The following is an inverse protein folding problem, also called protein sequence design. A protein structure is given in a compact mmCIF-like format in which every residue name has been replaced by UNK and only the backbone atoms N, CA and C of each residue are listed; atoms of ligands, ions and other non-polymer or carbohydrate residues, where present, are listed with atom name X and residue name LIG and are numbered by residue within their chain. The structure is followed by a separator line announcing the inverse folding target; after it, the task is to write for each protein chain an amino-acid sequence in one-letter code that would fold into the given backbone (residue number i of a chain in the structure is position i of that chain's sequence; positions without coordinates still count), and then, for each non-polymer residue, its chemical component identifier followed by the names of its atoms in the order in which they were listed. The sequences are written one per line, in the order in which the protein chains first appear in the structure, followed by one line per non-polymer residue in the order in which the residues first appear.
data_IF_546933245095
#
_entry.id   IF_546933245095
#
_cell.length_a   1.000
_cell.length_b   1.000
_cell.length_c   1.000
_cell.angle_alpha   90.00
_cell.angle_beta   90.00
_cell.angle_gamma   90.00
#
_symmetry.space_group_name_H-M   'P 1'
#
loop_
_entity.id
_entity.type
_entity.pdbx_description
1 polymer ?
#
# COMPACT_ATOMS: atom_id res chain seq x y z
N UNK A 1 39.46 -45.52 -8.22
CA UNK A 1 38.26 -45.05 -9.17
C UNK A 1 37.63 -43.93 -7.78
N UNK A 2 37.66 -43.08 -8.01
CA UNK A 2 36.78 -42.54 -7.17
C UNK A 2 34.81 -42.77 -7.56
N UNK A 3 34.14 -42.78 -6.86
CA UNK A 3 33.11 -43.00 -7.14
C UNK A 3 32.53 -41.72 -7.74
N UNK A 4 31.57 -41.49 -8.70
CA UNK A 4 31.22 -40.94 -9.43
C UNK A 4 30.39 -39.75 -8.22
N UNK A 5 30.22 -38.50 -8.62
CA UNK A 5 29.37 -37.85 -7.89
C UNK A 5 28.36 -38.01 -7.63
N UNK A 6 26.99 -38.12 -6.79
CA UNK A 6 25.90 -38.60 -6.63
C UNK A 6 25.32 -37.70 -7.35
N UNK A 7 24.19 -38.05 -8.36
CA UNK A 7 23.75 -37.22 -9.40
C UNK A 7 22.45 -36.30 -8.81
N UNK A 8 21.80 -35.07 -9.11
CA UNK A 8 20.57 -34.74 -8.39
C UNK A 8 19.49 -35.79 -8.29
N UNK A 9 19.15 -35.95 -9.41
CA UNK A 9 18.05 -37.25 -9.59
C UNK A 9 18.68 -38.84 -8.55
N UNK A 10 19.76 -39.52 -8.52
CA UNK A 10 19.85 -40.27 -7.23
C UNK A 10 19.71 -39.83 -5.56
N UNK A 11 20.16 -38.28 -5.83
CA UNK A 11 19.86 -37.50 -4.23
C UNK A 11 18.40 -37.58 -4.01
N UNK A 12 17.71 -37.11 -4.97
CA UNK A 12 16.46 -36.47 -4.74
C UNK A 12 15.71 -38.27 -4.71
N UNK A 13 16.06 -39.62 -5.00
CA UNK A 13 15.39 -40.61 -5.10
C UNK A 13 15.54 -40.97 -3.24
N UNK A 14 17.14 -41.14 -2.94
CA UNK A 14 17.44 -41.48 -1.87
C UNK A 14 16.64 -40.72 -0.69
N UNK A 15 16.83 -39.04 -1.11
CA UNK A 15 16.15 -38.26 0.34
C UNK A 15 14.85 -38.47 0.65
N UNK A 16 13.84 -38.88 -0.58
CA UNK A 16 12.64 -39.47 -0.45
C UNK A 16 12.26 -40.53 -0.46
N UNK A 17 12.88 -41.52 -0.15
CA UNK A 17 13.47 -42.71 -0.07
C UNK A 17 12.13 -43.23 1.11
N UNK A 18 11.25 -42.46 1.82
CA UNK A 18 10.66 -42.67 3.40
C UNK A 18 9.15 -42.74 2.77
N UNK A 19 9.21 -42.03 1.98
CA UNK A 19 7.87 -41.66 1.63
C UNK A 19 7.58 -41.96 -0.15
N UNK A 20 8.48 -42.21 -0.78
CA UNK A 20 8.49 -43.51 -1.78
C UNK A 20 8.33 -45.55 -1.25
N UNK A 21 8.15 -45.47 -0.28
CA UNK A 21 7.66 -46.92 0.65
C UNK A 21 6.54 -46.53 1.00
N UNK A 22 6.30 -45.11 1.43
CA UNK A 22 4.66 -44.79 1.89
C UNK A 22 3.55 -44.77 0.95
N UNK A 23 4.27 -44.56 -0.47
CA UNK A 23 3.33 -45.47 -2.05
C UNK A 23 3.48 -43.96 -2.77
N UNK A 24 4.33 -42.53 -2.05
CA UNK A 24 4.39 -41.36 -3.40
C UNK A 24 4.65 -41.65 -4.29
N UNK A 25 4.43 -41.04 -5.38
CA UNK A 25 5.06 -41.19 -6.60
C UNK A 25 5.74 -39.94 -7.11
N UNK A 26 6.87 -40.00 -7.71
CA UNK A 26 7.78 -38.96 -7.89
C UNK A 26 6.60 -38.03 -9.02
N UNK A 27 6.30 -36.63 -9.32
CA UNK A 27 5.88 -35.85 -9.84
C UNK A 27 7.03 -34.64 -10.79
N UNK A 28 7.92 -34.52 -9.75
CA UNK A 28 8.70 -33.63 -10.57
C UNK A 28 9.94 -33.29 -9.69
N UNK A 29 11.40 -32.97 -10.40
CA UNK A 29 12.58 -32.64 -9.85
C UNK A 29 12.58 -30.92 -10.28
N UNK A 30 13.05 -29.96 -9.71
CA UNK A 30 12.89 -28.64 -10.39
C UNK A 30 14.21 -28.01 -9.82
N UNK A 31 14.84 -27.79 -10.87
CA UNK A 31 15.99 -26.60 -10.79
C UNK A 31 15.70 -25.22 -10.77
N UNK A 32 16.61 -24.91 -9.80
CA UNK A 32 16.70 -23.50 -9.33
C UNK A 32 18.43 -22.46 -9.36
N UNK A 33 18.48 -22.13 -10.41
CA UNK A 33 20.60 -21.57 -10.14
C UNK A 33 20.20 -20.46 -10.21
N UNK A 34 21.02 -19.60 -9.60
CA UNK A 34 21.69 -17.87 -10.29
C UNK A 34 22.71 -17.93 -10.59
N UNK A 35 23.83 -18.71 -11.32
CA UNK A 35 24.96 -19.14 -11.67
C UNK A 35 26.34 -19.30 -10.87
N UNK A 36 25.79 -19.05 -9.96
CA UNK A 36 26.60 -19.33 -8.59
C UNK A 36 26.56 -19.99 -7.64
N UNK A 37 25.37 -20.70 -7.37
CA UNK A 37 24.53 -21.18 -6.53
C UNK A 37 23.19 -22.28 -7.26
N UNK A 38 22.94 -23.40 -6.80
CA UNK A 38 21.74 -24.20 -7.45
C UNK A 38 20.85 -24.78 -6.41
N UNK A 39 20.14 -25.31 -6.23
CA UNK A 39 19.07 -26.13 -5.12
C UNK A 39 17.92 -26.64 -6.31
N UNK A 40 17.00 -27.64 -5.53
CA UNK A 40 16.08 -28.59 -6.26
C UNK A 40 15.28 -28.62 -5.40
N UNK A 41 13.96 -28.64 -6.19
CA UNK A 41 12.65 -28.94 -5.58
C UNK A 41 12.30 -30.34 -6.16
N UNK A 42 12.11 -31.29 -5.51
CA UNK A 42 11.43 -32.49 -5.58
C UNK A 42 10.02 -32.71 -5.11
N UNK A 43 9.31 -33.12 -5.93
CA UNK A 43 7.73 -33.03 -5.86
C UNK A 43 7.27 -34.46 -5.82
N UNK A 44 6.59 -34.68 -4.91
CA UNK A 44 6.32 -36.25 -5.03
C UNK A 44 4.50 -36.21 -4.84
N UNK A 45 3.68 -36.90 -5.37
CA UNK A 45 2.24 -37.10 -4.96
C UNK A 45 1.93 -38.56 -4.60
N UNK A 46 0.57 -38.64 -3.65
CA UNK A 46 0.21 -39.90 -3.60
C UNK A 46 -0.93 -40.38 -4.52
N UNK A 47 -0.99 -41.39 -5.13
CA UNK A 47 -2.07 -41.28 -5.91
C UNK A 47 -3.48 -41.62 -5.74
N UNK A 48 -3.21 -42.38 -4.38
CA UNK A 48 -4.88 -42.67 -3.67
C UNK A 48 -5.18 -40.97 -2.83
N UNK A 49 -4.79 -40.72 -2.23
CA UNK A 49 -5.22 -39.29 -1.14
C UNK A 49 -4.74 -38.18 -1.76
N UNK A 50 -4.02 -38.29 -3.12
CA UNK A 50 -4.14 -36.93 -4.03
C UNK A 50 -2.47 -36.04 -3.00
N UNK A 51 -2.19 -36.64 -1.67
CA UNK A 51 -0.82 -36.13 -0.99
C UNK A 51 0.44 -35.13 -1.72
N UNK A 52 0.33 -34.00 -1.48
CA UNK A 52 1.30 -33.69 -2.00
C UNK A 52 2.88 -33.81 -1.02
N UNK A 53 4.19 -33.85 -1.33
CA UNK A 53 5.28 -33.71 -0.48
C UNK A 53 6.51 -32.81 -1.76
N UNK A 54 6.40 -32.33 -0.77
CA UNK A 54 7.22 -31.18 -1.62
C UNK A 54 8.47 -30.56 -0.91
N UNK A 55 9.86 -30.76 -0.78
CA UNK A 55 10.70 -30.32 -0.25
C UNK A 55 12.23 -30.36 -1.34
N UNK A 56 12.92 -28.81 -0.91
CA UNK A 56 14.18 -28.31 -1.25
C UNK A 56 15.40 -29.62 -1.30
N UNK A 57 15.79 -29.42 -2.06
CA UNK A 57 17.42 -30.01 -1.61
C UNK A 57 18.63 -29.17 -2.26
N UNK A 58 20.03 -29.40 -1.60
CA UNK A 58 20.89 -28.47 -2.43
C UNK A 58 22.01 -29.13 -2.22
N UNK A 59 23.70 -28.97 -2.12
CA UNK A 59 24.54 -29.45 -2.61
C UNK A 59 25.46 -28.34 -1.53
N UNK A 60 25.51 -29.16 -0.24
CA UNK A 60 26.23 -28.40 0.95
C UNK A 60 27.90 -28.50 0.59
N UNK A 61 28.37 -29.09 -0.51
CA UNK A 61 29.95 -29.60 -0.61
C UNK A 61 30.25 -30.77 0.08
N UNK A 62 29.76 -31.63 0.73
CA UNK A 62 29.95 -32.85 1.05
C UNK A 62 28.78 -34.01 0.97
N UNK A 63 27.55 -33.53 0.73
CA UNK A 63 26.61 -34.24 -0.05
C UNK A 63 25.07 -33.80 -0.26
N UNK A 64 24.41 -34.29 -0.93
CA UNK A 64 23.01 -33.68 -1.21
C UNK A 64 22.38 -33.83 0.38
N UNK A 65 21.74 -32.91 0.49
CA UNK A 65 20.94 -32.73 1.92
C UNK A 65 19.63 -32.20 1.36
N UNK A 66 18.51 -32.32 2.50
CA UNK A 66 17.33 -31.21 2.30
C UNK A 66 17.51 -30.20 2.95
N UNK A 67 16.63 -29.25 2.47
CA UNK A 67 16.85 -27.67 2.50
C UNK A 67 17.23 -26.87 1.52
N UNK A 68 17.67 -25.36 1.53
CA UNK A 68 17.90 -24.53 0.78
C UNK A 68 19.28 -23.58 1.08
N UNK A 69 20.44 -23.47 0.02
CA UNK A 69 21.03 -22.52 0.68
C UNK A 69 20.58 -21.05 1.00
N UNK A 70 21.65 -20.65 1.62
CA UNK A 70 21.26 -18.84 1.45
C UNK A 70 21.83 -18.20 1.01
N UNK A 71 20.24 -17.53 0.26
CA UNK A 71 20.44 -16.25 -1.06
C UNK A 71 20.76 -14.88 -0.65
N UNK A 72 21.82 -14.37 -1.09
CA UNK A 72 22.15 -13.06 -0.43
C UNK A 72 21.19 -12.19 -0.69
N UNK A 73 20.51 -12.06 -2.30
CA UNK A 73 19.77 -11.72 -2.99
C UNK A 73 18.55 -12.06 -3.33
N UNK A 74 17.98 -12.84 -2.46
CA UNK A 74 17.05 -13.32 -2.31
C UNK A 74 16.62 -14.68 -3.20
N UNK A 75 16.03 -15.67 -3.38
CA UNK A 75 15.88 -16.94 -4.23
C UNK A 75 15.96 -16.71 -5.77
N UNK A 76 16.43 -17.60 -6.22
CA UNK A 76 16.04 -17.36 -7.86
C UNK A 76 14.85 -17.74 -8.22
N UNK A 77 14.48 -17.31 -9.04
CA UNK A 77 12.85 -17.88 -9.50
C UNK A 77 13.71 -18.72 -10.67
N UNK A 78 12.24 -19.85 -10.92
CA UNK A 78 12.51 -21.17 -11.81
C UNK A 78 12.41 -20.84 -12.91
N UNK A 79 13.65 -21.45 -13.88
CA UNK A 79 13.90 -21.26 -15.19
C UNK A 79 14.46 -19.64 -15.39
N UNK A 80 15.10 -18.88 -14.49
CA UNK A 80 16.27 -17.67 -14.26
C UNK A 80 17.21 -18.01 -15.65
N UNK A 81 17.59 -18.33 -15.72
CA UNK A 81 18.76 -18.45 -17.20
C UNK A 81 17.97 -17.99 -18.17
N UNK A 82 16.75 -18.71 -18.47
CA UNK A 82 15.89 -18.54 -20.05
C UNK A 82 14.99 -17.23 -19.95
N UNK A 83 15.12 -16.61 -18.29
CA UNK A 83 14.86 -15.37 -18.61
C UNK A 83 15.90 -14.28 -19.01
N UNK A 84 17.31 -14.89 -18.50
CA UNK A 84 18.21 -13.89 -18.39
C UNK A 84 19.04 -14.01 -20.21
N UNK A 85 18.83 -15.16 -21.22
CA UNK A 85 18.85 -14.98 -22.21
C UNK A 85 18.22 -14.77 -22.94
N UNK A 86 16.62 -14.07 -22.54
CA UNK A 86 15.78 -13.21 -23.39
C UNK A 86 15.18 -11.81 -22.40
N UNK A 87 15.89 -11.32 -22.47
CA UNK A 87 15.92 -9.85 -21.31
C UNK A 87 14.49 -9.30 -21.55
N UNK A 88 14.26 -8.96 -22.64
CA UNK A 88 13.25 -8.22 -23.13
C UNK A 88 11.57 -9.05 -23.60
N UNK A 89 11.80 -10.14 -23.69
CA UNK A 89 10.58 -10.88 -23.91
C UNK A 89 9.50 -10.83 -23.22
N UNK A 90 8.67 -10.77 -23.41
CA UNK A 90 6.97 -11.34 -22.50
C UNK A 90 7.27 -12.31 -21.73
N UNK A 91 6.67 -12.02 -20.61
CA UNK A 91 6.95 -13.62 -19.46
C UNK A 91 5.90 -13.88 -19.26
N UNK A 92 5.67 -15.33 -18.56
CA UNK A 92 4.20 -15.63 -17.86
C UNK A 92 4.72 -16.35 -16.38
N UNK A 93 3.55 -15.67 -15.63
CA UNK A 93 3.75 -15.88 -13.99
C UNK A 93 2.97 -17.04 -13.64
N UNK A 94 3.39 -17.84 -13.05
CA UNK A 94 2.22 -19.06 -12.21
C UNK A 94 3.06 -19.25 -11.20
N UNK A 95 2.05 -19.66 -10.44
CA UNK A 95 2.17 -20.52 -8.98
C UNK A 95 3.10 -21.51 -8.97
N UNK A 96 3.33 -22.66 -9.76
CA UNK A 96 3.52 -23.91 -9.47
C UNK A 96 4.90 -24.28 -11.04
N UNK A 97 5.78 -24.98 -10.00
CA UNK A 97 7.09 -25.44 -11.35
C UNK A 97 6.48 -26.18 -12.89
N UNK A 98 5.44 -27.05 -12.48
CA UNK A 98 4.69 -27.67 -13.15
C UNK A 98 3.59 -27.14 -14.20
N UNK A 99 2.98 -26.09 -13.88
CA UNK A 99 2.74 -25.00 -14.80
C UNK A 99 3.31 -24.34 -15.45
N UNK A 100 4.66 -23.69 -15.15
CA UNK A 100 5.51 -23.46 -15.90
C UNK A 100 6.29 -24.23 -17.11
N UNK A 101 6.10 -25.61 -16.91
CA UNK A 101 6.15 -26.56 -17.83
C UNK A 101 5.56 -26.46 -18.79
N UNK A 102 3.99 -26.72 -18.21
CA UNK A 102 2.91 -26.60 -19.11
C UNK A 102 3.13 -25.67 -20.20
N UNK A 103 2.90 -24.28 -19.92
CA UNK A 103 3.60 -22.75 -20.50
C UNK A 103 4.70 -23.25 -21.65
N UNK A 104 5.81 -23.45 -20.90
CA UNK A 104 7.17 -23.69 -21.70
C UNK A 104 7.57 -24.61 -23.01
N UNK A 105 5.96 -25.77 -22.68
CA UNK A 105 5.59 -26.12 -23.88
C UNK A 105 4.70 -25.97 -25.16
N UNK A 106 4.17 -25.05 -25.16
CA UNK A 106 3.41 -24.18 -26.01
C UNK A 106 4.85 -22.98 -26.47
N UNK A 107 6.29 -22.87 -25.94
CA UNK A 107 6.84 -22.08 -26.50
C UNK A 107 7.13 -20.59 -25.77
N UNK A 108 6.09 -20.25 -25.10
CA UNK A 108 6.40 -19.28 -24.16
C UNK A 108 7.52 -19.19 -23.40
N UNK A 109 7.94 -17.87 -22.69
CA UNK A 109 8.64 -18.19 -21.38
C UNK A 109 8.02 -17.63 -20.07
N UNK A 110 8.26 -18.83 -19.35
CA UNK A 110 7.39 -18.72 -18.11
C UNK A 110 7.99 -18.99 -17.12
N UNK A 111 7.63 -18.43 -15.97
CA UNK A 111 8.82 -18.81 -14.84
C UNK A 111 7.62 -18.82 -13.11
N UNK A 112 8.65 -18.93 -12.04
CA UNK A 112 7.76 -19.00 -10.98
C UNK A 112 8.50 -18.76 -9.34
N UNK A 113 8.12 -18.06 -8.21
CA UNK A 113 8.92 -18.54 -7.30
C UNK A 113 8.81 -19.63 -6.56
N UNK A 114 7.76 -20.58 -7.03
CA UNK A 114 7.62 -22.16 -6.73
C UNK A 114 6.69 -22.59 -5.83
N UNK A 115 6.36 -21.46 -4.82
CA UNK A 115 5.00 -21.71 -4.37
C UNK A 115 3.98 -20.67 -3.20
N UNK A 116 3.19 -20.20 -3.54
CA UNK A 116 2.19 -19.60 -3.20
C UNK A 116 3.03 -18.30 -1.86
N UNK A 117 3.36 -19.14 -0.96
CA UNK A 117 4.48 -18.35 -0.08
C UNK A 117 5.95 -18.32 -0.20
N UNK A 118 6.71 -19.02 -1.35
CA UNK A 118 7.67 -18.40 -1.52
C UNK A 118 8.17 -17.24 -2.48
N UNK A 119 6.86 -16.59 -2.74
CA UNK A 119 7.25 -15.02 -3.59
C UNK A 119 7.85 -14.26 -2.22
N UNK A 120 8.41 -14.28 -1.25
CA UNK A 120 8.05 -13.29 -0.09
C UNK A 120 9.92 -13.14 -0.05
N UNK A 121 9.93 -14.67 -0.70
CA UNK A 121 11.73 -14.54 -0.53
C UNK A 121 12.96 -14.88 -1.58
N UNK A 122 11.50 -14.44 -2.45
CA UNK A 122 12.25 -14.62 -4.05
C UNK A 122 12.42 -13.25 -4.16
N UNK A 123 14.19 -13.31 -5.56
CA UNK A 123 14.30 -12.02 -6.47
C UNK A 123 13.75 -11.94 -7.53
N UNK A 124 12.80 -11.30 -7.56
CA UNK A 124 12.11 -10.76 -8.96
C UNK A 124 12.65 -9.52 -9.58
N UNK A 125 13.87 -8.92 -9.42
CA UNK A 125 14.71 -8.22 -10.14
C UNK A 125 15.00 -8.90 -11.59
N UNK A 126 15.41 -10.04 -11.92
CA UNK A 126 15.05 -10.30 -13.04
C UNK A 126 13.93 -10.43 -13.89
N UNK A 127 12.68 -9.95 -13.58
CA UNK A 127 11.37 -9.13 -14.58
C UNK A 127 11.70 -7.90 -14.35
N UNK A 128 12.05 -7.46 -13.80
CA UNK A 128 12.01 -5.88 -14.01
C UNK A 128 11.72 -5.11 -15.67
N UNK A 129 11.14 -4.25 -15.41
CA UNK A 129 10.72 -3.43 -16.78
C UNK A 129 9.91 -3.99 -17.94
N UNK A 130 9.61 -5.27 -17.59
CA UNK A 130 9.43 -6.23 -18.61
C UNK A 130 7.37 -6.68 -18.27
N UNK A 131 7.06 -6.81 -19.59
CA UNK A 131 5.67 -6.94 -19.83
C UNK A 131 5.26 -8.96 -19.24
N UNK A 132 4.40 -8.78 -18.22
CA UNK A 132 4.80 -10.35 -17.28
C UNK A 132 3.12 -9.96 -17.62
N UNK A 133 2.36 -11.68 -18.02
CA UNK A 133 1.25 -12.41 -18.10
C UNK A 133 1.41 -12.71 -16.55
N UNK A 134 0.36 -13.13 -15.94
CA UNK A 134 0.23 -13.65 -14.42
C UNK A 134 -1.31 -13.97 -14.38
N UNK A 135 -1.02 -15.79 -14.00
CA UNK A 135 -2.43 -16.52 -14.65
C UNK A 135 -2.38 -17.52 -12.98
N UNK A 136 -3.23 -16.65 -11.78
CA UNK A 136 -3.36 -17.49 -11.06
C UNK A 136 -4.49 -18.55 -11.13
N UNK A 137 -4.51 -19.52 -9.56
CA UNK A 137 -5.27 -20.45 -9.65
C UNK A 137 -6.70 -19.84 -9.56
N UNK A 138 -7.45 -20.75 -9.72
CA UNK A 138 -8.90 -20.31 -9.69
C UNK A 138 -9.54 -20.30 -8.69
N UNK A 139 -9.06 -20.11 -7.29
CA UNK A 139 -9.35 -20.00 -5.83
C UNK A 139 -9.18 -18.74 -5.07
N UNK A 140 -9.70 -18.79 -4.03
CA UNK A 140 -9.40 -17.28 -3.74
C UNK A 140 -8.13 -16.99 -2.98
N UNK A 141 -6.76 -18.45 -2.29
CA UNK A 141 -5.61 -17.74 -1.96
C UNK A 141 -4.71 -17.30 -3.33
N UNK A 142 -5.43 -18.42 -4.54
CA UNK A 142 -4.41 -18.48 -5.79
C UNK A 142 -4.80 -16.84 -6.29
N UNK A 143 -5.67 -16.43 -6.53
CA UNK A 143 -5.81 -14.81 -6.31
C UNK A 143 -5.08 -14.23 -5.88
N UNK A 144 -5.64 -14.09 -4.75
CA UNK A 144 -5.20 -13.37 -3.94
C UNK A 144 -3.09 -13.09 -3.59
N UNK A 145 -2.66 -14.71 -4.35
CA UNK A 145 -0.84 -14.79 -4.44
C UNK A 145 -0.84 -13.85 -5.86
N UNK A 146 -1.80 -13.80 -6.37
CA UNK A 146 -1.50 -13.19 -7.82
C UNK A 146 -1.38 -12.09 -7.82
N UNK A 147 -2.21 -11.59 -7.14
CA UNK A 147 -2.35 -9.85 -6.63
C UNK A 147 -1.33 -9.53 -5.86
N UNK A 148 -0.25 -10.43 -5.05
CA UNK A 148 0.86 -9.73 -4.78
C UNK A 148 1.87 -9.77 -5.44
N UNK A 149 1.76 -10.86 -6.23
CA UNK A 149 3.27 -11.18 -7.46
C UNK A 149 3.31 -9.58 -7.99
N UNK A 150 1.45 -9.87 -9.02
CA UNK A 150 1.40 -8.52 -9.58
C UNK A 150 2.16 -6.86 -8.89
N UNK A 151 1.38 -6.77 -7.65
CA UNK A 151 2.09 -5.71 -6.99
C UNK A 151 3.53 -5.45 -7.15
N UNK A 152 4.18 -6.71 -6.70
CA UNK A 152 6.19 -6.58 -6.57
C UNK A 152 6.35 -6.35 -7.72
N UNK A 153 5.79 -6.61 -8.93
CA UNK A 153 6.08 -6.60 -10.49
C UNK A 153 6.00 -5.29 -11.40
N UNK A 154 4.66 -4.46 -10.58
CA UNK A 154 4.41 -3.45 -11.46
C UNK A 154 5.49 -2.40 -10.28
N UNK A 155 5.89 -2.71 -8.77
CA UNK A 155 6.97 -2.02 -8.16
C UNK A 155 8.31 -1.92 -8.94
N UNK A 156 8.69 -3.22 -9.54
CA UNK A 156 9.87 -3.21 -10.36
C UNK A 156 9.79 -2.52 -11.99
N UNK A 157 8.73 -1.90 -12.08
CA UNK A 157 8.63 -0.98 -13.62
C UNK A 157 7.51 -2.37 -14.56
N UNK A 158 7.31 -3.32 -14.22
CA UNK A 158 6.84 -3.89 -15.17
C UNK A 158 5.26 -3.98 -15.55
N UNK A 159 5.21 -4.09 -16.85
CA UNK A 159 3.79 -4.33 -17.28
C UNK A 159 2.99 -5.31 -16.83
N UNK A 160 1.82 -5.33 -15.90
CA UNK A 160 1.39 -6.54 -15.79
C UNK A 160 -0.14 -6.45 -16.52
N UNK A 161 -0.30 -7.60 -16.68
CA UNK A 161 -1.84 -8.14 -16.79
C UNK A 161 -2.06 -9.71 -15.85
N UNK A 162 -3.28 -9.44 -15.88
CA UNK A 162 -3.95 -10.66 -14.91
C UNK A 162 -5.01 -11.71 -16.26
N UNK A 163 -4.69 -13.00 -16.12
CA UNK A 163 -5.62 -13.69 -16.64
C UNK A 163 -6.93 -13.92 -15.17
N UNK A 164 -8.24 -13.75 -16.02
CA UNK A 164 -9.44 -13.58 -15.29
C UNK A 164 -9.97 -15.36 -15.20
N UNK A 165 -9.16 -15.93 -14.27
CA UNK A 165 -9.29 -17.63 -14.12
C UNK A 165 -11.05 -17.86 -13.67
N UNK A 166 -11.70 -16.69 -13.20
CA UNK A 166 -13.59 -16.78 -12.85
C UNK A 166 -13.99 -17.17 -14.25
N UNK A 167 -13.49 -16.14 -15.45
CA UNK A 167 -14.05 -16.60 -16.74
C UNK A 167 -13.50 -17.55 -17.52
N UNK A 168 -12.38 -18.56 -17.23
CA UNK A 168 -12.33 -19.60 -18.35
C UNK A 168 -13.19 -20.74 -17.33
N UNK A 169 -14.47 -20.75 -17.02
CA UNK A 169 -14.99 -22.22 -16.70
C UNK A 169 -14.23 -22.92 -15.64
N UNK A 170 -13.31 -22.53 -15.22
CA UNK A 170 -12.71 -23.98 -14.43
C UNK A 170 -13.33 -24.11 -13.50
N UNK A 171 -13.19 -25.41 -12.57
CA UNK A 171 -13.79 -25.49 -11.50
C UNK A 171 -12.67 -24.65 -10.33
N UNK A 172 -13.47 -24.88 -9.01
CA UNK A 172 -12.87 -24.24 -7.91
C UNK A 172 -11.41 -25.15 -7.34
N UNK A 173 -10.46 -23.92 -7.31
CA UNK A 173 -9.04 -24.52 -7.22
C UNK A 173 -8.16 -25.04 -8.96
N UNK A 174 -9.18 -24.82 -10.12
CA UNK A 174 -8.39 -25.25 -11.29
C UNK A 174 -7.49 -24.09 -11.67
N UNK A 175 -6.61 -24.52 -12.42
CA UNK A 175 -5.49 -23.94 -12.66
C UNK A 175 -5.11 -24.16 -14.58
N UNK A 176 -3.73 -23.57 -15.10
CA UNK A 176 -3.49 -23.30 -16.25
C UNK A 176 -3.54 -24.68 -16.80
N UNK A 177 -2.77 -25.93 -15.87
CA UNK A 177 -2.98 -26.99 -16.22
C UNK A 177 -4.25 -27.89 -16.72
N UNK A 178 -5.16 -27.44 -15.60
CA UNK A 178 -6.50 -27.97 -15.92
C UNK A 178 -7.20 -27.43 -17.18
N UNK A 179 -6.35 -26.25 -17.14
CA UNK A 179 -7.37 -24.94 -18.95
C UNK A 179 -6.47 -26.37 -20.36
N UNK A 180 -5.39 -26.46 -19.84
CA UNK A 180 -4.78 -27.41 -20.94
C UNK A 180 -5.22 -28.58 -21.00
N UNK A 181 -5.49 -29.55 -20.36
CA UNK A 181 -6.08 -30.78 -20.09
C UNK A 181 -7.83 -30.58 -21.27
N UNK A 182 -8.07 -29.53 -20.76
CA UNK A 182 -9.77 -29.09 -21.55
C UNK A 182 -9.41 -28.60 -22.88
N UNK A 183 -8.06 -28.22 -23.44
CA UNK A 183 -8.09 -27.43 -24.74
C UNK A 183 -6.61 -28.44 -24.92
N UNK A 184 -6.35 -29.05 -25.55
CA UNK A 184 -5.24 -30.01 -25.12
C UNK A 184 -4.84 -29.72 -26.80
N UNK A 185 -5.14 -28.82 -27.82
CA UNK A 185 -4.84 -28.90 -29.03
C UNK A 185 -4.50 -26.94 -29.20
N UNK A 186 -4.57 -26.53 -28.30
CA UNK A 186 -4.01 -24.91 -27.86
C UNK A 186 -2.62 -24.71 -28.21
N UNK A 187 -2.25 -23.77 -28.64
CA UNK A 187 -0.98 -23.32 -28.85
C UNK A 187 -1.00 -21.94 -28.47
N UNK A 188 0.37 -21.18 -28.65
CA UNK A 188 0.90 -19.98 -28.32
C UNK A 188 0.12 -18.54 -28.09
N UNK A 189 -0.25 -19.00 -29.68
CA UNK A 189 -1.82 -17.77 -30.03
C UNK A 189 -3.26 -18.09 -29.36
N UNK A 190 -3.37 -18.93 -28.87
CA UNK A 190 -4.66 -19.19 -28.43
C UNK A 190 -4.59 -18.62 -26.75
N UNK A 191 -3.48 -18.36 -26.01
CA UNK A 191 -2.70 -17.71 -24.75
C UNK A 191 -3.31 -15.91 -24.73
N UNK A 192 -3.48 -15.54 -25.52
CA UNK A 192 -3.27 -13.94 -26.29
C UNK A 192 -5.05 -13.58 -26.34
N UNK A 193 -6.07 -15.14 -26.29
CA UNK A 193 -7.34 -14.56 -26.35
C UNK A 193 -8.09 -15.16 -24.65
N UNK A 194 -7.11 -15.27 -23.94
CA UNK A 194 -7.83 -15.59 -22.14
C UNK A 194 -8.22 -14.51 -22.22
N UNK A 195 -9.11 -14.37 -21.47
CA UNK A 195 -10.17 -12.99 -20.88
C UNK A 195 -8.64 -12.71 -19.52
N UNK A 196 -8.93 -11.53 -19.95
CA UNK A 196 -8.00 -10.88 -19.18
C UNK A 196 -8.65 -9.80 -18.15
N UNK A 197 -8.64 -9.67 -16.75
CA UNK A 197 -9.35 -8.58 -15.67
C UNK A 197 -9.32 -7.49 -16.41
N UNK A 198 -9.84 -6.65 -16.78
CA UNK A 198 -9.71 -5.31 -17.59
C UNK A 198 -9.91 -4.20 -16.42
N UNK A 199 -8.85 -3.93 -16.24
CA UNK A 199 -8.73 -2.61 -15.48
C UNK A 199 -9.90 -1.41 -15.70
N UNK A 200 -10.76 -1.62 -15.33
CA UNK A 200 -11.70 -0.98 -15.27
C UNK A 200 -11.39 0.12 -14.53
N UNK A 201 -11.52 1.45 -15.34
CA UNK A 201 -11.58 2.80 -15.42
C UNK A 201 -13.09 2.90 -14.66
N UNK A 202 -13.16 2.81 -13.76
CA UNK A 202 -14.25 3.13 -13.15
C UNK A 202 -14.90 4.50 -12.19
N UNK A 203 -15.29 5.26 -12.77
CA UNK A 203 -15.95 6.65 -11.77
C UNK A 203 -16.47 5.81 -10.94
N UNK A 204 -17.09 6.32 -9.64
CA UNK A 204 -17.52 5.62 -8.60
C UNK A 204 -18.91 5.52 -8.09
N UNK A 205 -18.94 3.98 -8.18
CA UNK A 205 -20.01 3.84 -6.81
C UNK A 205 -19.39 2.88 -6.35
N UNK A 206 -19.30 3.08 -5.09
CA UNK A 206 -19.70 2.41 -3.51
C UNK A 206 -19.58 0.86 -3.49
N UNK A 207 -18.06 0.85 -2.85
CA UNK A 207 -17.93 -0.11 -1.50
C UNK A 207 -16.73 -1.03 -2.12
N UNK A 208 -15.36 -0.73 -1.24
CA UNK A 208 -14.31 -1.77 -0.59
C UNK A 208 -14.47 -3.18 -1.51
N UNK A 209 -12.89 -3.57 -1.42
CA UNK A 209 -11.19 -3.44 -0.63
C UNK A 209 -10.54 -3.31 -1.48
N UNK A 210 -9.58 -2.58 -1.11
CA UNK A 210 -8.15 -2.01 -2.05
C UNK A 210 -6.91 -2.80 -2.20
N UNK A 211 -6.36 -2.88 -3.30
CA UNK A 211 -5.30 -3.06 -3.93
C UNK A 211 -4.80 -1.77 -4.54
N UNK A 212 -4.32 -0.80 -4.05
CA UNK A 212 -4.26 0.81 -4.71
C UNK A 212 -3.21 0.62 -5.65
N UNK A 213 -3.65 0.54 -6.78
CA UNK A 213 -2.43 0.61 -8.40
C UNK A 213 -2.25 2.28 -7.73
N UNK A 214 -1.37 3.13 -7.36
CA UNK A 214 -0.52 4.14 -7.14
C UNK A 214 0.35 4.79 -8.33
N UNK A 215 -1.13 5.27 -9.54
CA UNK A 215 -0.82 6.00 -10.12
C UNK A 215 -0.74 7.46 -10.32
N UNK A 216 0.22 8.23 -10.58
CA UNK A 216 0.58 9.37 -10.67
C UNK A 216 -0.11 10.54 -11.52
N UNK A 217 -1.13 10.96 -11.07
CA UNK A 217 -1.84 12.00 -12.15
C UNK A 217 -0.72 13.09 -12.56
N UNK A 218 -0.78 13.31 -13.75
CA UNK A 218 0.30 14.82 -14.03
C UNK A 218 -0.52 15.37 -14.62
N UNK A 219 -0.83 16.36 -14.27
CA UNK A 219 -1.77 17.54 -15.42
C UNK A 219 -0.57 18.76 -16.04
N UNK A 220 -1.15 18.89 -17.44
CA UNK A 220 0.05 19.73 -17.81
C UNK A 220 -0.83 21.65 -17.85
N UNK A 221 0.47 22.31 -17.19
CA UNK A 221 0.02 23.69 -16.66
C UNK A 221 -0.65 24.35 -17.92
N UNK A 222 -1.05 24.12 -18.88
CA UNK A 222 -2.37 24.74 -20.05
C UNK A 222 -3.65 24.53 -19.76
N UNK A 223 -3.34 22.94 -19.13
CA UNK A 223 -4.99 22.73 -18.59
C UNK A 223 -5.43 23.74 -17.44
N UNK A 224 -4.32 23.92 -16.54
CA UNK A 224 -4.74 24.98 -15.35
C UNK A 224 -5.13 26.30 -16.03
N UNK A 225 -6.65 26.77 -14.99
CA UNK A 225 -6.50 28.35 -15.04
C UNK A 225 -6.05 28.35 -14.03
N UNK A 226 -5.45 29.57 -13.88
CA UNK A 226 -5.13 30.66 -12.72
C UNK A 226 -6.20 31.18 -12.04
N UNK A 227 -6.42 30.91 -11.09
CA UNK A 227 -7.32 31.66 -9.38
C UNK A 227 -6.52 32.42 -8.91
N UNK A 228 -7.49 33.40 -8.45
CA UNK A 228 -7.10 34.66 -7.20
C UNK A 228 -7.01 33.64 -6.26
N UNK A 229 -6.11 34.14 -4.93
CA UNK A 229 -5.98 33.68 -3.78
C UNK A 229 -7.39 34.49 -3.03
N UNK A 230 -8.35 33.16 -2.02
CA UNK A 230 -9.39 33.27 -1.67
C UNK A 230 -8.55 33.36 -0.17
N UNK A 231 -9.35 34.73 0.52
CA UNK A 231 -8.61 35.01 1.49
C UNK A 231 -9.82 34.90 2.84
N UNK A 232 -9.37 33.85 3.77
CA UNK A 232 -10.07 34.32 5.22
C UNK A 232 -9.48 35.65 5.91
N UNK A 233 -8.52 36.06 5.98
CA UNK A 233 -8.16 37.26 6.34
C UNK A 233 -6.92 37.64 5.39
N UNK A 234 -6.89 38.47 4.81
CA UNK A 234 -5.98 39.09 3.59
C UNK A 234 -4.82 39.42 3.87
N UNK A 235 -3.25 38.49 3.07
CA UNK A 235 -2.48 38.56 3.42
C UNK A 235 -2.02 37.73 4.89
N UNK A 236 -2.60 37.28 5.51
CA UNK A 236 -2.49 36.47 6.96
C UNK A 236 -3.09 35.23 6.70
N UNK A 237 -4.07 34.85 6.45
CA UNK A 237 -4.88 33.51 6.48
C UNK A 237 -5.89 33.22 5.12
N UNK A 238 -4.83 32.06 4.08
CA UNK A 238 -5.78 31.89 2.90
C UNK A 238 -6.65 30.63 2.78
N UNK A 239 -8.10 30.78 2.19
CA UNK A 239 -8.02 29.65 2.07
C UNK A 239 -7.78 28.47 1.41
N UNK A 240 -7.84 27.52 2.25
CA UNK A 240 -7.46 26.22 1.54
C UNK A 240 -5.89 25.83 1.48
N UNK A 241 -5.73 26.91 2.76
CA UNK A 241 -3.99 26.53 2.95
C UNK A 241 -3.86 26.07 4.44
N UNK A 242 -2.61 25.90 4.58
CA UNK A 242 -2.12 25.63 6.34
C UNK A 242 -0.97 26.75 6.76
N UNK A 243 -1.74 27.04 7.53
CA UNK A 243 -0.70 28.09 8.33
C UNK A 243 -0.21 27.52 9.65
N UNK A 244 0.75 28.20 10.35
CA UNK A 244 0.98 27.82 11.36
C UNK A 244 1.73 29.05 12.68
N UNK A 245 1.28 28.96 13.65
CA UNK A 245 1.21 29.99 14.70
C UNK A 245 2.47 29.38 16.09
N UNK A 246 3.48 29.78 15.73
CA UNK A 246 4.42 28.73 16.49
C UNK A 246 5.56 29.84 17.72
N UNK A 247 5.68 29.63 18.71
CA UNK A 247 6.14 30.08 19.76
C UNK A 247 6.33 29.50 21.10
N UNK A 248 6.76 29.93 22.07
CA UNK A 248 7.34 29.83 23.77
C UNK A 248 5.99 29.06 24.00
N UNK A 249 6.37 28.20 25.26
CA UNK A 249 5.31 27.69 26.00
C UNK A 249 4.64 28.91 26.80
N UNK A 250 2.80 29.36 26.97
CA UNK A 250 2.67 30.43 27.48
C UNK A 250 2.57 31.49 26.89
N UNK A 251 3.00 31.74 25.57
CA UNK A 251 3.12 32.99 24.36
C UNK A 251 1.70 33.26 24.07
N UNK A 252 0.47 32.96 24.64
CA UNK A 252 -0.86 33.18 24.70
C UNK A 252 -1.31 32.85 23.01
N UNK A 253 -0.50 31.77 22.02
CA UNK A 253 -1.07 31.05 20.87
C UNK A 253 -2.01 30.43 21.04
N UNK A 254 -3.03 29.48 21.78
CA UNK A 254 -3.73 29.23 21.70
C UNK A 254 -5.14 30.39 21.80
N UNK A 255 -4.63 31.67 23.02
CA UNK A 255 -5.52 32.69 23.13
C UNK A 255 -5.52 33.46 21.79
N UNK A 256 -4.77 33.65 20.98
CA UNK A 256 -4.76 34.54 19.32
C UNK A 256 -5.66 33.56 18.55
N UNK A 257 -5.42 32.13 18.42
CA UNK A 257 -6.46 31.41 18.04
C UNK A 257 -7.53 31.21 18.24
N UNK A 258 -8.18 31.43 19.40
CA UNK A 258 -9.74 31.65 20.28
C UNK A 258 -9.97 33.06 19.43
N UNK A 259 -8.95 33.85 19.67
CA UNK A 259 -9.56 35.33 19.09
C UNK A 259 -9.89 35.25 17.85
N UNK A 260 -9.20 34.38 16.71
CA UNK A 260 -9.97 34.54 15.66
C UNK A 260 -10.88 33.65 14.85
N UNK A 261 -11.27 32.30 15.78
CA UNK A 261 -12.15 31.79 15.83
C UNK A 261 -13.26 32.42 16.24
N UNK A 262 -13.51 33.31 17.12
CA UNK A 262 -14.57 34.76 17.60
C UNK A 262 -14.96 35.57 16.37
N UNK A 263 -13.57 36.12 16.27
CA UNK A 263 -13.80 37.73 14.99
C UNK A 263 -14.46 36.19 13.72
N UNK A 264 -13.85 35.50 13.06
CA UNK A 264 -14.83 34.20 12.58
C UNK A 264 -16.14 34.31 12.57
N UNK A 265 -16.67 33.50 13.36
CA UNK A 265 -17.80 33.39 14.44
C UNK A 265 -19.21 34.43 14.42
N UNK A 266 -18.62 35.38 14.50
CA UNK A 266 -18.96 36.66 14.95
C UNK A 266 -19.31 37.64 14.02
N UNK A 267 -18.76 37.81 13.01
CA UNK A 267 -18.37 38.21 11.66
C UNK A 267 -17.58 39.89 12.02
N UNK A 268 -16.60 39.58 13.41
CA UNK A 268 -16.49 40.61 14.04
C UNK A 268 -15.04 41.59 12.93
N UNK A 269 -14.43 42.43 13.60
CA UNK A 269 -13.10 42.70 13.28
C UNK A 269 -11.68 42.13 13.63
N UNK A 270 -11.25 42.00 12.36
CA UNK A 270 -9.55 41.52 12.22
C UNK A 270 -8.68 42.46 12.59
N UNK A 271 -7.08 42.71 13.26
CA UNK A 271 -6.62 43.37 13.95
C UNK A 271 -6.45 44.89 12.76
N UNK A 272 -6.21 44.70 11.41
CA UNK A 272 -6.72 45.59 10.33
C UNK A 272 -7.19 46.20 10.41
N UNK A 273 -8.54 46.14 11.27
CA UNK A 273 -9.79 46.68 11.47
C UNK A 273 -11.12 46.25 10.01
N UNK A 274 -10.11 45.35 9.58
CA UNK A 274 -11.13 44.83 8.09
C UNK A 274 -12.33 43.43 8.88
N UNK A 275 -13.42 43.55 8.33
CA UNK A 275 -14.36 42.82 8.48
C UNK A 275 -14.14 41.25 7.98
N UNK A 276 -14.19 40.44 9.32
CA UNK A 276 -14.84 39.02 8.81
C UNK A 276 -15.71 38.54 8.10
N UNK A 277 -15.95 37.74 7.28
CA UNK A 277 -17.43 36.90 6.61
C UNK A 277 -17.29 36.12 7.54
N UNK A 278 -18.54 35.90 8.44
CA UNK A 278 -19.01 35.25 8.88
C UNK A 278 -19.61 33.83 8.96
N UNK A 279 -18.93 32.69 9.52
CA UNK A 279 -18.64 31.69 9.23
C UNK A 279 -18.50 30.45 10.46
N UNK A 280 -18.57 29.17 10.28
CA UNK A 280 -18.29 28.14 11.34
C UNK A 280 -16.92 27.86 11.32
N UNK A 281 -16.17 26.95 12.53
CA UNK A 281 -15.21 27.00 12.84
C UNK A 281 -15.15 26.11 13.45
N UNK A 282 -13.82 24.90 13.18
CA UNK A 282 -13.82 23.30 13.63
C UNK A 282 -12.47 23.80 14.41
N UNK A 283 -13.04 23.01 15.83
CA UNK A 283 -11.48 22.98 16.57
C UNK A 283 -11.33 22.14 16.87
N UNK A 284 -9.98 21.48 17.36
CA UNK A 284 -9.67 20.39 17.33
C UNK A 284 -8.39 20.54 18.52
N UNK A 285 -8.94 20.40 20.28
CA UNK A 285 -7.98 20.09 20.96
C UNK A 285 -7.51 19.70 21.38
N UNK A 286 -6.50 18.99 21.79
CA UNK A 286 -6.14 17.44 23.21
C UNK A 286 -5.84 18.46 24.31
N UNK A 287 -4.81 19.68 24.44
CA UNK A 287 -4.57 20.11 25.32
C UNK A 287 -5.44 20.51 26.46
N UNK A 288 -6.54 21.22 26.22
CA UNK A 288 -7.33 22.33 26.94
C UNK A 288 -8.47 21.24 26.83
N UNK A 289 -9.44 21.41 28.31
CA UNK A 289 -10.91 21.20 28.38
C UNK A 289 -11.47 21.68 27.67
N UNK A 290 -12.38 21.28 26.71
CA UNK A 290 -13.86 21.93 26.20
C UNK A 290 -14.69 23.23 26.85
N UNK A 291 -14.95 22.11 28.20
CA UNK A 291 -16.31 22.82 28.60
C UNK A 291 -15.85 23.55 29.33
N UNK A 292 -14.78 23.77 30.28
CA UNK A 292 -14.23 24.27 31.52
C UNK A 292 -13.17 25.09 31.16
N UNK A 293 -12.56 25.50 29.80
CA UNK A 293 -11.67 26.25 29.13
C UNK A 293 -11.97 26.70 28.12
N UNK A 294 -11.83 26.21 26.85
CA UNK A 294 -11.57 26.56 25.52
C UNK A 294 -13.77 27.16 25.48
N UNK A 295 -14.69 26.66 25.43
CA UNK A 295 -15.42 27.45 25.07
C UNK A 295 -16.08 28.41 26.41
N UNK A 296 -15.85 28.59 27.50
CA UNK A 296 -15.96 30.27 28.21
C UNK A 296 -14.97 31.26 27.83
N UNK A 297 -13.61 30.69 27.50
CA UNK A 297 -12.61 31.48 26.84
C UNK A 297 -13.47 32.16 25.31
N UNK A 298 -14.03 31.54 24.34
CA UNK A 298 -14.90 31.54 23.55
C UNK A 298 -15.85 32.83 23.45
N UNK A 299 -16.71 32.28 24.18
CA UNK A 299 -17.85 33.09 24.76
C UNK A 299 -17.48 34.53 25.04
N UNK A 300 -16.65 34.43 26.37
CA UNK A 300 -16.14 35.75 26.65
C UNK A 300 -15.32 37.03 25.29
N UNK A 301 -15.07 35.94 24.23
CA UNK A 301 -14.41 36.67 23.63
C UNK A 301 -15.45 37.19 22.22
N UNK A 302 -16.80 36.57 22.63
CA UNK A 302 -18.04 36.86 21.76
C UNK A 302 -17.88 35.99 20.81
N UNK A 303 -17.51 34.77 20.84
CA UNK A 303 -17.58 33.96 19.67
C UNK A 303 -19.03 33.62 19.63
N UNK A 304 -19.95 33.52 18.34
CA UNK A 304 -21.10 32.92 18.26
C UNK A 304 -21.09 31.59 18.46
N UNK A 305 -21.93 31.22 19.35
CA UNK A 305 -21.48 29.73 19.61
C UNK A 305 -22.09 28.23 19.14
N UNK A 306 -23.08 29.04 18.02
CA UNK A 306 -23.72 28.21 16.89
C UNK A 306 -23.05 27.95 15.92
N UNK A 307 -21.74 28.06 15.93
CA UNK A 307 -20.74 28.40 14.96
C UNK A 307 -19.84 27.52 15.20
N UNK A 308 -19.04 27.38 16.75
CA UNK A 308 -18.17 26.71 16.70
C UNK A 308 -18.46 25.30 16.99
N UNK A 309 -16.95 24.61 16.53
CA UNK A 309 -17.77 22.81 16.60
C UNK A 309 -16.15 22.49 17.35
N UNK A 310 -16.51 21.41 17.99
CA UNK A 310 -15.07 20.89 18.47
C UNK A 310 -15.32 19.60 18.13
N UNK A 311 -14.24 19.10 17.91
CA UNK A 311 -13.81 17.66 17.33
C UNK A 311 -13.71 17.19 18.57
N UNK A 312 -14.55 16.01 18.66
CA UNK A 312 -15.11 15.12 19.60
C UNK A 312 -14.65 13.96 19.69
N UNK A 313 -15.32 12.97 20.34
CA UNK A 313 -15.33 10.86 20.29
C UNK A 313 -15.67 10.71 18.79
N UNK A 314 -14.35 10.08 18.47
CA UNK A 314 -15.41 8.56 17.14
C UNK A 314 -16.09 7.78 17.81
N UNK A 315 -17.21 7.70 17.42
CA UNK A 315 -18.33 6.23 17.38
C UNK A 315 -18.06 5.50 16.68
N UNK A 316 -17.07 3.99 17.22
CA UNK A 316 -16.50 2.64 16.12
C UNK A 316 -17.61 1.87 17.22
N UNK A 317 -18.45 0.85 16.63
CA UNK A 317 -19.41 0.00 16.86
C UNK A 317 -19.70 0.46 17.98
N UNK A 318 -20.64 1.46 18.15
CA UNK A 318 -21.65 1.80 19.27
C UNK A 318 -20.49 2.15 20.54
N UNK A 319 -19.51 2.15 20.49
CA UNK A 319 -18.81 3.09 21.92
C UNK A 319 -17.78 4.35 21.47
N UNK A 320 -17.69 5.47 21.82
CA UNK A 320 -16.38 6.34 22.20
C UNK A 320 -15.12 5.94 22.35
N UNK A 321 -14.70 6.75 21.28
CA UNK A 321 -13.52 6.24 21.56
C UNK A 321 -12.71 7.63 21.18
N UNK A 322 -11.15 8.27 21.41
CA UNK A 322 -10.20 9.01 20.74
C UNK A 322 -10.53 9.19 19.67
N UNK A 323 -11.02 10.49 19.28
CA UNK A 323 -10.15 11.04 17.26
C UNK A 323 -9.02 10.42 17.24
N UNK A 324 -8.92 9.53 16.10
CA UNK A 324 -6.96 9.36 15.46
C UNK A 324 -7.04 9.76 14.56
N UNK A 325 -5.93 11.00 14.32
CA UNK A 325 -6.11 11.92 12.68
C UNK A 325 -5.35 10.66 11.67
N UNK A 326 -4.79 9.54 11.67
CA UNK A 326 -4.81 8.36 10.83
C UNK A 326 -5.57 8.15 10.29
N UNK A 327 -7.10 7.68 11.04
CA UNK A 327 -7.96 6.31 10.52
C UNK A 327 -9.51 7.30 10.44
N UNK A 328 -9.35 8.57 11.06
CA UNK A 328 -10.65 9.71 11.27
C UNK A 328 -10.58 10.31 10.19
N UNK A 329 -9.50 11.08 9.83
CA UNK A 329 -9.47 12.48 8.99
C UNK A 329 -10.76 12.25 7.79
N UNK A 330 -11.41 11.26 6.99
CA UNK A 330 -12.43 10.97 6.15
C UNK A 330 -14.01 11.29 7.18
N UNK A 331 -13.90 10.40 8.24
CA UNK A 331 -15.09 10.64 9.24
C UNK A 331 -15.20 12.26 9.53
N UNK A 332 -14.16 13.03 10.10
CA UNK A 332 -14.53 14.19 10.13
C UNK A 332 -14.57 14.92 9.13
N UNK A 333 -13.97 14.87 7.82
CA UNK A 333 -14.73 15.57 6.60
C UNK A 333 -15.64 15.41 6.06
N UNK A 334 -16.24 13.89 6.32
CA UNK A 334 -17.64 13.48 6.14
C UNK A 334 -18.92 14.65 6.68
N UNK A 335 -18.48 14.77 8.40
CA UNK A 335 -19.01 15.65 9.13
C UNK A 335 -19.14 17.43 9.25
N UNK A 336 -17.29 17.36 8.23
CA UNK A 336 -17.37 18.86 8.13
C UNK A 336 -18.19 19.39 7.05
N UNK A 337 -18.40 18.65 6.03
CA UNK A 337 -19.15 18.88 4.95
C UNK A 337 -20.94 19.00 5.03
N UNK A 338 -21.10 18.84 6.17
CA UNK A 338 -22.53 18.78 6.53
C UNK A 338 -22.79 20.03 7.08
N UNK A 339 -21.60 21.07 7.38
CA UNK A 339 -21.75 22.27 7.96
C UNK A 339 -21.10 23.25 6.60
N UNK A 340 -22.41 24.05 6.21
CA UNK A 340 -22.34 24.59 4.75
C UNK A 340 -21.32 25.31 4.93
N UNK A 341 -20.67 26.01 5.91
CA UNK A 341 -20.29 27.73 6.07
C UNK A 341 -19.01 27.37 6.87
N UNK A 342 -18.47 26.39 7.10
CA UNK A 342 -17.10 26.29 7.43
C UNK A 342 -15.70 27.17 7.16
N UNK A 343 -15.54 28.02 7.47
CA UNK A 343 -14.26 29.38 7.29
C UNK A 343 -13.18 28.88 7.50
N UNK A 344 -12.80 27.95 8.52
CA UNK A 344 -11.58 28.00 9.86
C UNK A 344 -11.47 26.80 10.24
N UNK A 345 -10.41 25.75 10.48
CA UNK A 345 -9.93 24.91 10.89
C UNK A 345 -8.70 25.19 11.97
N UNK A 346 -9.00 24.77 13.26
CA UNK A 346 -7.97 24.97 14.36
C UNK A 346 -7.23 23.66 14.84
N UNK A 347 -5.78 23.43 14.35
CA UNK A 347 -5.69 22.34 15.73
C UNK A 347 -4.42 22.65 16.87
N UNK A 348 -4.54 22.45 17.86
CA UNK A 348 -4.00 23.36 18.86
C UNK A 348 -3.99 21.92 20.21
N UNK A 349 -2.68 20.94 20.23
CA UNK A 349 -1.24 21.51 18.73
C UNK A 349 -1.46 21.14 18.20
N UNK A 350 -0.91 21.18 16.69
CA UNK A 350 -0.52 20.67 15.50
C UNK A 350 0.10 19.69 15.52
N UNK A 351 0.71 19.07 16.54
CA UNK A 351 1.45 17.86 16.52
C UNK A 351 0.65 16.83 16.67
N UNK A 352 -0.47 17.20 17.03
CA UNK A 352 -1.65 16.02 17.43
C UNK A 352 -2.03 15.34 16.78
N UNK A 353 -2.14 16.40 15.25
CA UNK A 353 -2.25 16.04 13.56
C UNK A 353 -1.16 14.74 13.50
N UNK A 354 0.03 14.80 13.56
CA UNK A 354 0.87 13.98 13.59
C UNK A 354 1.02 12.28 14.20
N UNK A 355 0.48 11.58 13.36
CA UNK A 355 0.74 10.30 14.27
C UNK A 355 2.08 9.85 13.82
N UNK A 356 2.55 9.36 15.05
CA UNK A 356 3.95 8.99 15.14
C UNK A 356 5.14 9.81 15.96
N UNK A 357 6.25 9.74 15.84
CA UNK A 357 7.58 10.50 16.17
C UNK A 357 7.72 11.81 15.65
N UNK A 358 7.41 12.94 16.85
CA UNK A 358 7.43 14.31 16.05
C UNK A 358 8.85 14.95 15.83
N UNK A 359 9.69 13.71 15.66
CA UNK A 359 11.54 14.60 15.88
C UNK A 359 12.15 13.84 14.35
N UNK A 360 10.74 13.77 13.78
CA UNK A 360 11.71 13.47 11.69
C UNK A 360 10.66 14.47 11.20
N UNK A 361 11.63 15.19 10.71
CA UNK A 361 10.78 16.42 9.73
C UNK A 361 10.27 16.04 8.45
N UNK A 362 10.22 14.54 7.75
CA UNK A 362 9.90 13.98 6.73
C UNK A 362 8.58 13.34 6.92
N UNK A 363 8.57 12.63 8.08
CA UNK A 363 7.17 12.22 8.65
C UNK A 363 6.06 13.12 9.35
N UNK A 364 6.77 14.49 9.57
CA UNK A 364 5.79 15.12 10.05
C UNK A 364 4.90 16.07 8.85
N UNK A 365 5.75 16.30 7.77
CA UNK A 365 4.86 16.79 6.36
C UNK A 365 3.78 15.80 5.81
N UNK A 366 4.36 14.71 5.49
CA UNK A 366 3.52 13.46 5.48
C UNK A 366 1.87 13.55 5.99
N UNK A 367 2.21 13.67 7.50
CA UNK A 367 1.35 13.16 8.46
C UNK A 367 0.52 14.70 8.76
N UNK A 368 0.86 15.98 8.60
CA UNK A 368 0.24 16.86 8.27
C UNK A 368 -1.02 16.97 6.75
N UNK A 369 -0.70 16.03 5.79
CA UNK A 369 -1.61 16.42 4.57
C UNK A 369 -2.75 16.23 4.93
N UNK A 370 -3.71 14.91 5.36
CA UNK A 370 -4.71 15.38 5.80
C UNK A 370 -5.13 16.53 6.01
N UNK A 371 -4.97 17.11 7.11
CA UNK A 371 -5.33 18.41 7.58
C UNK A 371 -5.27 19.40 6.41
N UNK A 372 -4.24 19.62 5.13
CA UNK A 372 -4.00 20.16 3.88
C UNK A 372 -5.51 20.05 3.21
N UNK A 373 -5.72 18.81 3.13
CA UNK A 373 -6.41 18.02 2.14
C UNK A 373 -7.82 18.48 2.65
N UNK A 374 -8.23 18.34 3.71
CA UNK A 374 -8.98 19.18 4.32
C UNK A 374 -9.23 20.47 3.77
N UNK A 375 -8.47 21.07 4.77
CA UNK A 375 -8.63 22.53 4.26
C UNK A 375 -8.64 23.17 3.05
N UNK A 376 -8.10 22.41 2.12
CA UNK A 376 -8.44 22.75 0.50
C UNK A 376 -10.15 22.24 -0.13
N UNK A 377 -10.36 21.18 0.85
CA UNK A 377 -11.98 20.51 0.14
C UNK A 377 -13.16 21.61 0.53
N UNK A 378 -12.86 21.87 1.80
CA UNK A 378 -13.90 22.81 2.67
C UNK A 378 -13.49 24.50 2.15
N UNK A 379 -12.64 24.26 1.40
CA UNK A 379 -12.01 26.03 0.83
C UNK A 379 -11.77 27.09 2.74
N UNK A 380 -11.41 26.21 3.45
CA UNK A 380 -11.28 26.80 4.86
C UNK A 380 -9.73 27.03 5.00
N UNK A 381 -9.17 28.00 5.94
CA UNK A 381 -8.40 28.32 6.62
C UNK A 381 -7.84 27.41 7.63
N UNK A 382 -6.84 26.56 7.56
CA UNK A 382 -6.67 25.87 8.51
C UNK A 382 -5.13 26.51 9.52
N UNK A 383 -5.64 26.70 10.69
CA UNK A 383 -4.59 27.06 11.59
C UNK A 383 -3.76 25.85 12.54
N UNK A 384 -2.66 25.63 12.53
CA UNK A 384 -1.62 25.08 13.58
C UNK A 384 -1.17 25.92 14.22
N UNK A 385 -1.19 25.19 16.14
CA UNK A 385 -0.80 25.84 17.02
C UNK A 385 0.45 24.64 17.54
N UNK A 386 1.72 25.81 17.44
CA UNK A 386 2.85 24.88 17.67
C UNK A 386 3.88 25.25 18.76
N UNK A 387 4.76 24.47 19.71
CA UNK A 387 6.09 24.88 20.30
C UNK A 387 7.28 25.36 19.70
N UNK A 388 8.06 25.91 19.61
CA UNK A 388 9.43 25.37 19.25
C UNK A 388 10.19 24.25 19.85
N UNK A 389 10.61 23.45 19.26
CA UNK A 389 11.16 22.44 19.43
C UNK A 389 12.73 22.77 20.02
N UNK A 390 12.49 22.27 22.03
CA UNK A 390 13.64 21.90 22.70
C UNK A 390 14.88 20.87 22.48
N UNK A 391 15.63 21.96 21.54
CA UNK A 391 16.86 21.49 21.07
C UNK A 391 17.90 22.32 20.46
N UNK A 392 18.86 23.56 21.29
CA UNK A 392 19.75 24.00 21.30
C UNK A 392 20.29 24.49 21.98
N UNK A 393 21.82 23.60 22.21
CA UNK A 393 22.59 24.04 23.26
C UNK A 393 22.54 25.67 23.58
N UNK A 394 22.14 25.88 23.97
CA UNK A 394 21.96 27.39 25.06
C UNK A 394 21.90 28.90 23.91
N UNK A 395 20.90 28.60 22.68
CA UNK A 395 20.74 29.10 21.52
C UNK A 395 19.25 29.95 21.79
N UNK A 396 18.39 30.68 21.89
CA UNK A 396 17.43 31.22 21.77
C UNK A 396 16.59 30.28 20.66
N UNK A 397 15.46 29.38 20.51
CA UNK A 397 15.21 29.15 19.29
C UNK A 397 14.27 30.29 18.41
N UNK A 398 14.81 31.65 18.06
CA UNK A 398 14.76 32.47 17.40
C UNK A 398 15.72 33.12 16.97
N UNK A 399 16.88 32.47 17.79
CA UNK A 399 18.54 33.26 16.98
C UNK A 399 18.72 31.71 15.79
#
# INVERSE_FOLDING_TARGET
MNPLPETPKQAARRLAGPMLDKGFKPEGLYEYANGSQSFYRIRLKHPDTGEKWIRPMWLNGRGWELGEPEFENGKPLYRLRELAEKPRAPAWYVEGENKVNALARLGVLATTAGSASSDERADFTPLASRAVTIWPDNDKPGIEHGERVAAKLRALGCRVELIDARALSLFEGGDSVNWFKANPNAKAADLSRLPRLRETVSAPASCADDVTDVTVSLIRGSDLKPEPIAWLWRDFLACGKLHIIAGAPGAGKTTIAMAFAATVTAGGCWPDETRAEPGSVLIWSGEDGLNDTLLPRLLVMGAGPNRIYFVGDVMADGKPRPFDPARDMQALEDQAARISDVRLLIVDPIVNAVAGDSHKNTETRRALQPIVDLASRLRAAALGVSHFSKNTAGRDPVE
#
